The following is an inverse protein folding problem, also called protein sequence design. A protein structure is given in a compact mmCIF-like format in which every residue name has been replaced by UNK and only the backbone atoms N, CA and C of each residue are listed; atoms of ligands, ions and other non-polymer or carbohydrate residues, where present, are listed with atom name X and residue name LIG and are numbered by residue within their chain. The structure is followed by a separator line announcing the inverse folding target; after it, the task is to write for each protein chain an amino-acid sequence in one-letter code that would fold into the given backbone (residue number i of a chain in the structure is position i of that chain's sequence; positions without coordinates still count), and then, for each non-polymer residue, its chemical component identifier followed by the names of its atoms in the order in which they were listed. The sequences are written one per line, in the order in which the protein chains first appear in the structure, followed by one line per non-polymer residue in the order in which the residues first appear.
data_IF_885738518243
#
_entry.id   IF_885738518243
#
_cell.length_a   1.000
_cell.length_b   1.000
_cell.length_c   1.000
_cell.angle_alpha   90.00
_cell.angle_beta   90.00
_cell.angle_gamma   90.00
#
_symmetry.space_group_name_H-M   'P 1'
#
loop_
_entity.id
_entity.type
_entity.pdbx_description
1 polymer ?
#
# COMPACT_ATOMS: atom_id res chain seq x y z
N UNK A 1 14.99 -19.77 -15.77
CA UNK A 1 13.50 -20.78 -14.78
C UNK A 1 14.30 -20.27 -13.01
N UNK A 2 13.11 -20.54 -12.64
CA UNK A 2 14.06 -20.46 -10.94
C UNK A 2 13.32 -22.10 -10.55
N UNK A 3 14.13 -22.61 -9.79
CA UNK A 3 13.91 -23.55 -9.01
C UNK A 3 13.67 -23.45 -7.79
N UNK A 4 12.51 -23.91 -6.86
CA UNK A 4 12.39 -24.11 -5.87
C UNK A 4 12.25 -25.14 -5.31
N UNK A 5 12.99 -25.57 -4.09
CA UNK A 5 12.58 -27.21 -3.32
C UNK A 5 12.21 -26.68 -2.38
N UNK A 6 11.45 -28.08 -2.19
CA UNK A 6 9.96 -27.99 -1.04
C UNK A 6 10.69 -28.69 0.08
N UNK A 7 11.12 -28.14 1.12
CA UNK A 7 11.83 -29.01 2.30
C UNK A 7 10.31 -29.84 3.04
N UNK A 8 8.85 -29.92 3.21
CA UNK A 8 8.04 -30.31 3.38
C UNK A 8 7.97 -31.65 2.67
N UNK A 9 7.50 -31.18 1.21
CA UNK A 9 7.32 -32.41 0.23
C UNK A 9 8.56 -33.48 -0.68
N UNK A 10 10.06 -32.52 -0.35
CA UNK A 10 11.17 -33.31 -0.50
C UNK A 10 11.00 -33.31 -2.67
N UNK A 11 10.54 -32.25 -2.79
CA UNK A 11 10.10 -31.99 -4.24
C UNK A 11 10.75 -30.32 -4.40
N UNK A 12 10.63 -30.69 -6.08
CA UNK A 12 11.37 -29.44 -6.72
C UNK A 12 10.02 -28.71 -7.96
N UNK A 13 9.58 -27.71 -7.65
CA UNK A 13 8.91 -26.56 -8.83
C UNK A 13 10.00 -25.70 -8.93
N UNK A 14 9.36 -25.35 -10.41
CA UNK A 14 9.81 -24.67 -11.78
C UNK A 14 9.15 -23.64 -11.89
N UNK A 15 9.60 -22.38 -11.93
CA UNK A 15 8.74 -21.33 -12.46
C UNK A 15 9.79 -20.42 -13.71
N UNK A 16 8.78 -20.14 -15.18
CA UNK A 16 9.18 -19.14 -15.80
C UNK A 16 9.43 -18.01 -15.17
N UNK A 17 10.08 -16.91 -15.43
CA UNK A 17 10.14 -15.11 -14.96
C UNK A 17 8.53 -14.66 -15.08
N UNK A 18 7.71 -15.08 -15.87
CA UNK A 18 6.79 -14.68 -16.51
C UNK A 18 5.34 -14.98 -14.88
N UNK A 19 5.57 -16.94 -14.87
CA UNK A 19 4.59 -17.51 -13.81
C UNK A 19 5.39 -16.70 -12.46
N UNK A 20 6.57 -16.44 -12.22
CA UNK A 20 6.66 -15.20 -11.40
C UNK A 20 6.72 -14.33 -10.82
N UNK A 21 6.81 -13.51 -11.87
CA UNK A 21 6.07 -12.09 -11.91
C UNK A 21 4.58 -12.27 -11.40
N UNK A 22 3.91 -13.28 -11.84
CA UNK A 22 2.68 -13.55 -11.69
C UNK A 22 2.21 -13.44 -10.13
N UNK A 23 3.16 -14.56 -9.87
CA UNK A 23 3.00 -14.98 -7.99
C UNK A 23 3.73 -13.76 -7.41
N UNK A 24 4.50 -12.71 -7.93
CA UNK A 24 4.28 -11.74 -6.77
C UNK A 24 3.58 -10.87 -7.06
N UNK A 25 2.87 -10.43 -8.08
CA UNK A 25 1.73 -9.72 -8.27
C UNK A 25 0.54 -10.16 -7.55
N UNK A 26 0.15 -10.87 -7.45
CA UNK A 26 -0.63 -12.03 -6.72
C UNK A 26 -0.61 -12.41 -4.76
N UNK A 27 0.87 -12.75 -4.55
CA UNK A 27 0.28 -12.92 -2.96
C UNK A 27 1.65 -11.94 -2.50
N UNK A 28 2.03 -10.59 -3.27
CA UNK A 28 3.35 -10.27 -2.67
C UNK A 28 4.77 -10.38 -2.84
N UNK A 29 5.15 -10.19 -1.23
CA UNK A 29 6.51 -10.65 -1.05
C UNK A 29 6.48 -11.81 0.44
N UNK A 30 7.00 -12.17 0.37
CA UNK A 30 8.22 -13.16 -0.51
C UNK A 30 6.49 -13.86 -1.04
N UNK A 31 7.01 -14.32 -2.34
CA UNK A 31 5.82 -14.86 -3.12
C UNK A 31 5.91 -16.25 -2.62
N UNK A 32 4.65 -16.88 -2.88
CA UNK A 32 4.10 -18.22 -2.70
C UNK A 32 4.69 -19.21 -3.29
N UNK A 33 4.87 -20.40 -3.02
CA UNK A 33 5.21 -21.07 -4.32
C UNK A 33 3.65 -22.04 -4.74
N UNK A 34 2.91 -21.64 -5.82
CA UNK A 34 1.54 -22.53 -5.80
C UNK A 34 1.10 -23.73 -6.08
N UNK A 35 2.28 -25.05 -5.78
CA UNK A 35 2.57 -26.68 -5.58
C UNK A 35 2.19 -26.76 -4.82
N UNK A 36 3.31 -26.34 -3.28
CA UNK A 36 3.20 -26.50 -2.04
C UNK A 36 3.13 -25.35 -1.08
N UNK A 37 2.55 -24.28 -1.04
CA UNK A 37 2.25 -23.16 -0.10
C UNK A 37 3.09 -22.15 0.06
N UNK A 38 4.72 -23.17 0.32
CA UNK A 38 6.24 -22.62 1.16
C UNK A 38 6.45 -21.37 0.21
N UNK A 39 7.29 -20.53 1.18
CA UNK A 39 7.42 -19.15 0.56
C UNK A 39 8.31 -19.19 0.25
N UNK A 40 8.60 -18.52 -1.35
CA UNK A 40 9.98 -19.18 -2.10
C UNK A 40 11.27 -17.90 -1.77
N UNK A 41 12.56 -18.65 -1.95
CA UNK A 41 13.60 -17.68 -1.19
C UNK A 41 14.12 -16.98 -2.38
N UNK A 42 14.45 -15.66 -2.06
CA UNK A 42 14.47 -14.32 -2.59
C UNK A 42 15.87 -14.67 -3.63
N UNK A 43 16.72 -15.05 -2.99
CA UNK A 43 17.96 -15.02 -3.58
C UNK A 43 18.16 -16.40 -5.01
N UNK A 44 17.10 -17.16 -4.93
CA UNK A 44 16.87 -18.01 -5.87
C UNK A 44 16.30 -17.31 -7.21
N UNK A 45 15.30 -16.01 -7.08
CA UNK A 45 15.08 -15.77 -8.00
C UNK A 45 15.35 -14.10 -8.24
N UNK A 46 15.82 -13.51 -7.54
CA UNK A 46 16.52 -12.08 -7.60
C UNK A 46 17.28 -11.91 -8.68
N UNK A 47 17.61 -12.50 -9.11
CA UNK A 47 18.79 -12.72 -10.68
C UNK A 47 18.02 -12.83 -11.61
N UNK A 48 16.85 -12.95 -11.70
CA UNK A 48 16.12 -13.60 -12.97
C UNK A 48 14.79 -12.36 -13.21
N UNK A 49 14.93 -11.67 -12.02
CA UNK A 49 13.95 -10.44 -12.11
C UNK A 49 13.79 -8.88 -13.08
N UNK A 50 12.85 -8.91 -13.53
CA UNK A 50 13.59 -7.65 -14.19
C UNK A 50 13.70 -6.46 -13.78
N UNK A 51 14.12 -5.54 -13.64
CA UNK A 51 14.43 -4.24 -13.19
C UNK A 51 13.09 -3.81 -12.24
N UNK A 52 12.17 -3.52 -13.22
CA UNK A 52 10.52 -3.27 -12.83
C UNK A 52 10.00 -4.69 -11.54
N UNK A 53 10.19 -5.41 -11.87
CA UNK A 53 10.11 -6.70 -10.62
C UNK A 53 11.09 -6.25 -9.63
N UNK A 54 12.04 -5.92 -9.74
CA UNK A 54 12.89 -5.73 -8.38
C UNK A 54 12.95 -4.43 -7.90
N UNK A 55 11.91 -3.38 -8.66
CA UNK A 55 11.57 -2.28 -7.91
C UNK A 55 10.36 -2.65 -6.81
N UNK A 56 9.66 -3.27 -7.32
CA UNK A 56 8.26 -3.88 -6.98
C UNK A 56 8.51 -4.45 -6.10
N UNK A 57 9.49 -5.30 -6.04
CA UNK A 57 10.04 -6.35 -5.07
C UNK A 57 10.80 -5.74 -3.76
N UNK A 58 11.55 -4.64 -3.91
CA UNK A 58 11.52 -3.84 -2.97
C UNK A 58 10.74 -3.12 -2.44
N UNK A 59 9.69 -2.42 -3.22
CA UNK A 59 8.69 -1.62 -2.40
C UNK A 59 8.10 -2.43 -1.50
N UNK A 60 7.36 -3.89 -1.97
CA UNK A 60 7.11 -4.61 -1.20
C UNK A 60 7.83 -5.10 -0.21
N UNK A 61 9.03 -5.17 0.09
CA UNK A 61 9.69 -5.79 1.24
C UNK A 61 9.51 -4.18 2.47
N UNK A 62 9.91 -2.94 2.08
CA UNK A 62 9.32 -1.85 2.61
C UNK A 62 8.12 -1.45 3.45
N UNK A 63 7.68 -2.27 2.07
CA UNK A 63 5.86 -2.27 3.11
C UNK A 63 5.57 -3.12 4.03
N UNK A 64 6.13 -4.31 4.13
CA UNK A 64 6.02 -5.66 4.98
C UNK A 64 6.59 -5.21 6.31
N UNK A 65 7.66 -4.27 6.10
CA UNK A 65 8.87 -3.96 7.43
C UNK A 65 8.09 -3.28 8.31
N UNK A 66 7.35 -2.41 7.89
CA UNK A 66 6.51 -1.47 8.45
C UNK A 66 5.13 -2.11 9.23
N UNK A 67 4.74 -2.09 10.50
CA UNK A 67 3.68 -2.24 10.90
C UNK A 67 2.11 -1.56 10.25
N UNK A 68 1.28 -2.22 10.00
CA UNK A 68 0.08 -1.91 9.28
C UNK A 68 -0.40 -0.53 9.81
N UNK A 69 -0.23 -0.71 11.50
CA UNK A 69 -0.65 1.06 12.17
C UNK A 69 0.46 1.92 12.05
N UNK A 70 1.76 1.75 11.58
CA UNK A 70 2.33 2.60 11.73
C UNK A 70 3.05 2.95 9.98
N UNK A 71 1.96 2.57 9.19
CA UNK A 71 2.26 3.30 8.28
C UNK A 71 1.67 4.73 7.86
N UNK A 72 2.04 5.03 6.81
CA UNK A 72 1.44 6.17 6.45
C UNK A 72 2.09 6.64 5.36
N UNK A 73 0.51 7.19 3.88
CA UNK A 73 1.22 7.07 2.65
C UNK A 73 0.43 8.37 2.33
N UNK A 74 1.82 9.44 1.16
CA UNK A 74 1.36 10.18 1.12
C UNK A 74 0.15 10.67 0.49
N UNK A 75 -0.85 11.34 0.96
CA UNK A 75 -2.15 11.93 0.40
C UNK A 75 -2.40 12.19 -1.14
N UNK A 76 -0.74 12.48 -1.54
CA UNK A 76 -1.44 12.63 -2.94
C UNK A 76 -0.90 11.54 -4.02
N UNK A 77 -2.23 11.62 -4.84
CA UNK A 77 -2.53 10.08 -5.29
C UNK A 77 -1.63 10.17 -6.58
N UNK A 78 -1.05 11.47 -6.67
CA UNK A 78 0.45 10.99 -8.13
C UNK A 78 1.27 10.11 -7.57
N UNK A 79 1.30 11.01 -5.78
CA UNK A 79 2.63 10.57 -5.44
C UNK A 79 2.76 8.85 -4.86
N UNK A 80 1.74 8.67 -3.92
CA UNK A 80 1.27 7.32 -2.81
C UNK A 80 2.67 7.17 -2.37
N UNK A 81 3.94 7.48 -1.90
CA UNK A 81 4.52 7.19 -1.41
C UNK A 81 4.99 6.98 0.01
N UNK A 82 5.04 5.94 0.43
CA UNK A 82 5.06 5.21 1.82
C UNK A 82 5.85 5.51 2.51
N UNK A 83 5.57 5.77 3.63
CA UNK A 83 6.19 6.43 4.79
C UNK A 83 5.69 5.57 5.98
N UNK A 84 6.94 5.52 7.45
CA UNK A 84 6.66 5.41 8.41
C UNK A 84 5.60 6.92 8.88
N UNK A 85 5.30 6.45 9.85
CA UNK A 85 4.50 7.89 10.79
C UNK A 85 5.45 9.00 11.40
N UNK A 86 6.28 7.85 11.95
CA UNK A 86 7.20 8.72 12.35
C UNK A 86 8.14 9.91 11.88
N UNK A 87 8.96 8.70 10.35
CA UNK A 87 9.36 9.54 8.91
C UNK A 87 8.84 10.65 8.80
N UNK A 88 6.91 10.69 8.10
CA UNK A 88 6.47 11.24 7.75
C UNK A 88 6.03 12.62 9.05
N UNK A 89 5.99 12.62 10.21
CA UNK A 89 5.72 13.37 11.30
C UNK A 89 6.95 14.93 11.20
N UNK A 90 6.72 15.91 10.81
CA UNK A 90 7.53 17.15 11.37
C UNK A 90 8.14 16.92 12.93
N UNK A 91 9.19 17.90 13.08
CA UNK A 91 9.40 17.98 14.65
C UNK A 91 9.18 18.87 15.26
N UNK A 92 8.71 18.33 16.64
CA UNK A 92 8.14 18.93 17.70
C UNK A 92 8.15 20.36 17.65
N UNK A 93 9.80 20.97 17.49
CA UNK A 93 9.98 22.11 17.56
C UNK A 93 9.24 23.21 16.19
N UNK A 94 9.17 22.39 15.16
CA UNK A 94 8.07 23.23 14.26
C UNK A 94 6.70 22.92 14.25
N UNK A 95 6.10 22.01 15.22
CA UNK A 95 4.71 21.90 15.50
C UNK A 95 4.25 22.83 16.00
N UNK A 96 5.39 23.40 17.48
CA UNK A 96 5.13 23.97 18.52
C UNK A 96 4.94 25.54 17.84
N UNK A 97 5.60 25.77 17.16
CA UNK A 97 5.63 27.23 16.31
C UNK A 97 3.98 27.41 15.85
N UNK A 98 3.69 26.36 15.58
CA UNK A 98 1.88 26.64 15.04
C UNK A 98 0.95 27.39 16.44
N UNK A 99 0.04 28.11 16.15
CA UNK A 99 -0.80 28.74 16.83
C UNK A 99 -2.13 27.71 16.46
N UNK A 100 -1.98 26.27 15.79
CA UNK A 100 -3.39 25.70 15.66
C UNK A 100 -3.14 23.82 15.99
N UNK A 101 -4.24 23.26 15.97
CA UNK A 101 -4.20 21.79 15.99
C UNK A 101 -3.07 21.35 15.33
N UNK A 102 -1.42 20.64 15.03
CA UNK A 102 -1.39 20.00 14.40
C UNK A 102 -0.75 18.81 14.67
N UNK A 103 -2.07 17.82 15.33
CA UNK A 103 -1.61 16.48 15.87
C UNK A 103 -1.37 15.98 14.75
N UNK A 104 -2.31 15.71 13.51
CA UNK A 104 -2.02 15.07 12.51
C UNK A 104 -0.87 14.97 11.20
N UNK A 105 -0.48 16.82 11.19
CA UNK A 105 0.46 16.78 10.42
C UNK A 105 1.59 16.38 9.74
N UNK A 106 1.77 15.85 8.49
CA UNK A 106 2.72 15.29 8.47
C UNK A 106 3.42 15.63 7.02
N UNK A 107 4.61 15.23 6.76
CA UNK A 107 5.18 15.97 5.10
C UNK A 107 5.37 14.09 4.10
N UNK A 108 5.14 13.98 3.41
CA UNK A 108 5.76 13.33 2.18
C UNK A 108 7.24 13.60 2.01
N UNK A 109 8.63 12.66 2.16
CA UNK A 109 9.65 12.81 1.94
C UNK A 109 9.87 13.10 0.88
N UNK A 110 9.28 12.55 -0.18
CA UNK A 110 9.65 12.24 -1.70
C UNK A 110 9.05 13.13 -2.19
N UNK A 111 7.76 13.82 -2.17
CA UNK A 111 7.00 15.00 -3.44
C UNK A 111 6.85 16.84 -2.39
N UNK A 112 7.60 16.55 -0.63
CA UNK A 112 7.12 17.62 0.14
C UNK A 112 5.57 18.09 0.70
N UNK A 113 5.00 17.72 -0.01
CA UNK A 113 3.10 17.90 -0.01
C UNK A 113 3.08 17.30 1.61
N UNK A 114 2.45 18.70 2.26
CA UNK A 114 1.96 18.40 3.55
C UNK A 114 0.24 17.42 3.41
N UNK A 115 0.05 16.73 4.86
CA UNK A 115 -0.79 16.06 4.79
C UNK A 115 -1.30 15.48 6.15
N UNK A 116 -2.26 15.83 6.64
CA UNK A 116 -3.33 14.82 7.83
C UNK A 116 -3.40 12.99 7.57
N UNK A 117 -3.00 12.72 8.89
CA UNK A 117 -2.12 11.56 9.01
C UNK A 117 -3.78 10.57 9.67
N UNK A 118 -4.58 11.84 9.86
CA UNK A 118 -6.17 11.65 10.72
C UNK A 118 -6.78 11.01 9.63
N UNK A 119 -6.81 12.33 8.83
CA UNK A 119 -7.89 12.28 8.32
C UNK A 119 -7.13 11.98 6.14
N UNK A 120 -6.14 11.53 6.28
CA UNK A 120 -5.70 11.18 4.69
C UNK A 120 -5.73 12.14 4.05
N UNK A 121 -5.74 12.98 3.88
CA UNK A 121 -6.19 14.36 2.79
C UNK A 121 -4.88 15.31 2.83
N UNK A 122 -4.82 16.12 1.98
CA UNK A 122 -3.76 17.52 1.98
C UNK A 122 -4.14 18.19 3.68
N UNK A 123 -3.35 18.57 4.29
CA UNK A 123 -3.20 19.89 5.42
C UNK A 123 -4.37 20.53 5.01
N UNK A 124 -5.00 20.40 6.30
CA UNK A 124 -5.62 21.53 6.20
C UNK A 124 -5.95 22.54 7.79
N UNK A 125 -4.79 23.77 7.26
CA UNK A 125 -4.20 24.87 7.81
C UNK A 125 -5.31 25.45 8.74
N UNK A 126 -5.18 25.51 10.40
CA UNK A 126 -6.13 26.44 10.61
C UNK A 126 -7.75 25.86 10.98
N UNK A 127 -7.97 24.00 10.62
CA UNK A 127 -8.94 23.81 10.90
C UNK A 127 -8.86 22.18 11.73
N UNK A 128 -8.91 21.94 12.62
CA UNK A 128 -9.15 20.94 13.35
C UNK A 128 -9.60 19.63 12.38
N UNK A 129 -9.62 18.39 12.27
CA UNK A 129 -10.12 17.16 11.87
C UNK A 129 -11.49 17.31 11.87
N UNK A 130 -12.13 17.39 13.07
CA UNK A 130 -13.34 17.32 13.05
C UNK A 130 -14.23 18.64 12.29
N UNK A 131 -13.74 19.81 12.24
CA UNK A 131 -13.87 21.03 11.53
C UNK A 131 -13.50 21.02 9.83
N UNK A 132 -12.28 20.35 9.52
CA UNK A 132 -12.77 19.81 7.89
C UNK A 132 -13.44 18.59 7.72
N UNK A 133 -13.84 17.86 8.28
CA UNK A 133 -15.08 17.14 8.08
C UNK A 133 -16.18 17.67 7.72
N UNK A 134 -16.65 18.79 8.48
CA UNK A 134 -17.67 19.90 8.69
C UNK A 134 -17.57 21.00 6.68
N UNK A 135 -16.61 21.02 6.72
CA UNK A 135 -16.09 22.23 5.47
C UNK A 135 -16.48 21.34 4.32
N UNK A 136 -16.69 22.45 3.38
CA UNK A 136 -17.20 22.43 1.96
C UNK A 136 -16.28 21.72 1.36
N UNK A 137 -15.23 21.48 1.44
CA UNK A 137 -14.10 20.80 0.87
C UNK A 137 -14.17 19.69 1.20
N UNK A 138 -14.51 19.27 2.35
CA UNK A 138 -14.59 17.36 2.47
C UNK A 138 -15.68 17.56 2.05
N UNK A 139 -16.96 18.22 1.67
CA UNK A 139 -17.97 17.57 0.86
C UNK A 139 -18.13 17.76 -0.20
N UNK A 140 -17.11 18.60 -1.29
CA UNK A 140 -16.55 18.45 -2.73
C UNK A 140 -16.09 16.79 -2.39
N UNK A 141 -14.97 16.18 -1.42
CA UNK A 141 -14.93 15.13 -1.72
C UNK A 141 -14.96 14.17 -1.95
N UNK A 142 -16.07 14.09 -1.32
CA UNK A 142 -17.53 13.01 -1.32
C UNK A 142 -18.15 12.90 -2.13
N UNK A 143 -18.10 14.30 -3.19
CA UNK A 143 -18.65 14.39 -4.36
C UNK A 143 -17.92 13.23 -5.42
N UNK A 144 -16.48 13.69 -5.12
CA UNK A 144 -15.76 12.70 -6.12
C UNK A 144 -15.23 11.53 -6.09
N UNK A 145 -15.45 11.38 -4.34
CA UNK A 145 -15.75 9.61 -4.09
C UNK A 145 -16.85 8.66 -4.65
N UNK A 146 -17.76 9.62 -4.46
CA UNK A 146 -18.97 9.03 -5.25
C UNK A 146 -19.36 9.02 -6.77
N UNK A 147 -18.30 10.05 -7.69
CA UNK A 147 -18.00 9.58 -9.13
C UNK A 147 -17.18 8.29 -9.19
N UNK A 148 -15.99 8.15 -8.27
CA UNK A 148 -15.09 6.97 -8.24
C UNK A 148 -16.11 5.77 -8.15
N UNK A 149 -16.74 5.44 -6.78
CA UNK A 149 -17.49 4.57 -6.26
C UNK A 149 -18.32 3.70 -7.93
N UNK A 150 -19.39 4.92 -8.10
CA UNK A 150 -19.74 4.99 -9.68
C UNK A 150 -19.21 4.12 -10.78
N UNK A 151 -18.10 4.79 -11.38
CA UNK A 151 -16.85 3.89 -11.99
C UNK A 151 -16.65 2.74 -11.67
N UNK A 152 -16.50 2.77 -10.00
CA UNK A 152 -15.81 1.57 -9.95
C UNK A 152 -17.10 0.19 -9.91
N UNK A 153 -18.35 0.42 -9.72
CA UNK A 153 -19.30 -0.43 -9.75
C UNK A 153 -19.47 -0.53 -11.36
N UNK A 154 -19.31 0.12 -12.45
CA UNK A 154 -19.44 -0.03 -13.92
C UNK A 154 -18.32 -1.37 -14.32
N UNK A 155 -17.15 -1.28 -14.22
CA UNK A 155 -16.02 -1.93 -13.90
C UNK A 155 -16.00 -3.12 -12.97
N UNK A 156 -16.73 -3.07 -12.28
CA UNK A 156 -16.29 -4.62 -11.24
C UNK A 156 -15.87 -4.49 -10.64
N UNK A 157 -14.82 -3.17 -10.01
CA UNK A 157 -13.79 -3.13 -9.29
C UNK A 157 -14.46 -2.86 -7.49
N UNK A 158 -13.30 -3.70 -7.24
CA UNK A 158 -13.92 -4.34 -5.42
C UNK A 158 -13.09 -2.97 -4.63
N UNK A 159 -13.82 -3.01 -3.74
CA UNK A 159 -13.63 -2.09 -2.23
C UNK A 159 -12.73 -2.94 -1.49
N UNK A 160 -11.90 -2.70 -1.24
CA UNK A 160 -11.60 -3.50 -0.18
C UNK A 160 -11.68 -3.05 1.29
N UNK A 161 -12.45 -4.48 1.96
CA UNK A 161 -13.04 -3.90 3.28
C UNK A 161 -12.46 -3.82 4.34
N UNK A 162 -10.77 -3.67 4.18
CA UNK A 162 -9.75 -3.62 5.10
C UNK A 162 -9.12 -2.74 5.04
N UNK A 163 -8.86 -2.00 3.91
CA UNK A 163 -7.61 -0.95 3.87
C UNK A 163 -8.57 0.18 3.10
N UNK A 164 -9.86 -0.03 2.77
CA UNK A 164 -11.13 0.54 1.68
C UNK A 164 -10.22 1.06 0.41
N UNK A 165 -9.12 1.00 -0.01
CA UNK A 165 -8.85 0.70 -1.58
C UNK A 165 -9.56 0.32 -2.40
N UNK A 166 -9.88 1.00 -3.43
CA UNK A 166 -10.17 0.44 -4.50
C UNK A 166 -9.56 -0.49 -4.98
N UNK A 167 -9.91 -1.40 -6.13
CA UNK A 167 -9.04 -2.83 -6.85
C UNK A 167 -9.25 -3.07 -8.25
N UNK A 168 -8.85 -2.69 -9.44
CA UNK A 168 -8.97 -3.05 -10.18
C UNK A 168 -8.63 -4.57 -10.56
N UNK A 169 -9.45 -5.23 -10.88
CA UNK A 169 -9.40 -7.45 -11.11
C UNK A 169 -9.13 -7.27 -12.56
N UNK A 170 -8.23 -7.99 -12.16
CA UNK A 170 -7.51 -8.70 -13.80
C UNK A 170 -8.07 -9.85 -13.90
N UNK A 171 -8.93 -9.96 -14.73
CA UNK A 171 -9.85 -11.13 -15.16
C UNK A 171 -11.11 -11.67 -14.18
N UNK A 172 -11.56 -13.28 -13.72
CA UNK A 172 -12.73 -13.63 -13.27
C UNK A 172 -12.23 -13.88 -11.62
N UNK A 173 -11.22 -13.64 -11.26
CA UNK A 173 -10.95 -14.26 -9.69
C UNK A 173 -11.43 -13.05 -8.68
N UNK A 174 -11.92 -13.79 -8.14
CA UNK A 174 -12.32 -13.06 -6.56
C UNK A 174 -12.46 -13.13 -5.95
N UNK A 175 -10.92 -13.79 -5.53
CA UNK A 175 -10.26 -13.99 -4.68
C UNK A 175 -8.86 -12.75 -4.17
N UNK A 176 -9.38 -12.06 -3.62
CA UNK A 176 -8.51 -10.68 -3.48
C UNK A 176 -8.52 -10.80 -1.88
N UNK A 177 -6.68 -10.66 -1.53
CA UNK A 177 -6.27 -10.34 -0.23
C UNK A 177 -5.71 -8.96 0.19
N UNK A 178 -5.86 -8.36 1.31
CA UNK A 178 -5.68 -7.10 1.55
C UNK A 178 -4.32 -7.06 1.95
N UNK A 179 -3.43 -6.75 1.25
CA UNK A 179 -2.09 -6.46 1.97
C UNK A 179 -1.37 -5.46 3.51
N UNK A 180 -2.71 -4.80 3.19
CA UNK A 180 -2.66 -4.11 4.91
C UNK A 180 -2.76 -5.10 6.02
N UNK A 181 -3.17 -6.55 5.87
CA UNK A 181 -3.18 -7.62 7.25
C UNK A 181 -1.74 -8.15 6.46
N UNK A 182 -1.31 -7.66 8.48
CA UNK A 182 -0.27 -8.71 8.24
C UNK A 182 -0.84 -9.73 9.19
N UNK A 183 -0.97 -10.94 8.80
CA UNK A 183 -1.23 -12.09 9.46
C UNK A 183 -0.45 -12.43 10.18
N UNK A 184 -0.24 -12.20 11.44
CA UNK A 184 0.29 -13.31 12.80
C UNK A 184 -0.26 -14.38 12.98
N UNK A 185 0.69 -14.74 12.31
CA UNK A 185 0.46 -16.46 12.43
C UNK A 185 1.91 -17.02 13.12
#
# INVERSE_FOLDING_TARGET
MVSHYSKTKGETHRFCSACLEYLIYLHGYPATCAFCGESLIDEDYWQVLSPSLKELVSMLKEEKSIPSKEKAYCANQRCSALHSKAEARLPEEELSKLDYDASGLAECKKCKQRFCLNCHVPWHDFMSCEDYKKSDLAREREVDDKRLFRLAERNLWIRCNECERIIELYGICKNVHCRHISFVS
#
